data_IF_391660275386
#
_entry.id   IF_391660275386
#
_cell.length_a   1.000
_cell.length_b   1.000
_cell.length_c   1.000
_cell.angle_alpha   90.00
_cell.angle_beta   90.00
_cell.angle_gamma   90.00
#
_symmetry.space_group_name_H-M   'P 1'
#
loop_
_entity.id
_entity.type
_entity.pdbx_description
1 polymer ?
#
# COMPACT_ATOMS: atom_id res chain seq x y z
N UNK A 1 -27.53 -4.71 -15.88
CA UNK A 1 -26.20 -4.44 -16.14
C UNK A 1 -26.05 -4.10 -14.66
N UNK A 2 -24.80 -4.77 -14.05
CA UNK A 2 -25.00 -4.33 -12.46
C UNK A 2 -23.24 -3.55 -12.25
N UNK A 3 -23.09 -2.69 -12.02
CA UNK A 3 -22.04 -1.84 -11.86
C UNK A 3 -21.62 -1.55 -9.93
N UNK A 4 -20.21 -1.81 -9.91
CA UNK A 4 -19.70 -1.54 -8.75
C UNK A 4 -19.45 0.34 -9.03
N UNK A 5 -19.96 0.96 -7.66
CA UNK A 5 -19.84 2.20 -7.30
C UNK A 5 -18.73 2.30 -5.52
N UNK A 6 -17.54 2.74 -5.73
CA UNK A 6 -17.11 2.65 -4.72
C UNK A 6 -16.98 4.29 -4.28
N UNK A 7 -17.17 4.43 -3.11
CA UNK A 7 -16.42 5.59 -2.90
C UNK A 7 -15.20 5.77 -2.75
N UNK A 8 -14.17 6.64 -2.88
CA UNK A 8 -12.61 6.83 -2.91
C UNK A 8 -12.31 8.34 -1.76
N UNK A 9 -12.17 7.40 -0.48
CA UNK A 9 -11.27 8.79 0.84
C UNK A 9 -10.11 9.01 0.13
N UNK A 10 -9.22 8.52 -0.38
CA UNK A 10 -7.34 8.94 -0.54
C UNK A 10 -7.00 7.72 -1.65
N UNK A 11 -5.96 7.76 -1.81
CA UNK A 11 -5.18 7.19 -2.87
C UNK A 11 -3.58 7.37 -2.74
N UNK A 12 -2.86 6.23 -2.94
CA UNK A 12 -1.45 6.08 -3.01
C UNK A 12 -1.19 5.77 -4.42
N UNK A 13 -0.21 6.29 -4.86
CA UNK A 13 0.62 5.55 -5.96
C UNK A 13 2.09 5.23 -5.90
N UNK A 14 1.92 3.86 -5.81
CA UNK A 14 3.75 3.61 -5.70
C UNK A 14 4.24 3.57 -7.34
N UNK A 15 5.35 3.78 -7.33
CA UNK A 15 6.52 4.01 -8.18
C UNK A 15 6.96 2.75 -7.81
N UNK A 16 7.22 1.73 -9.51
CA UNK A 16 8.10 0.61 -9.41
C UNK A 16 8.96 1.28 -10.45
N UNK A 17 10.31 1.57 -9.88
CA UNK A 17 11.75 2.04 -10.93
C UNK A 17 12.33 0.86 -11.25
N UNK A 18 13.25 0.71 -10.20
CA UNK A 18 14.50 -0.41 -10.14
C UNK A 18 14.33 -1.02 -8.79
N UNK A 19 13.07 -1.44 -8.39
CA UNK A 19 12.73 -2.32 -6.97
C UNK A 19 12.98 -3.63 -7.60
N UNK A 20 14.00 -4.12 -7.01
CA UNK A 20 14.05 -6.04 -7.30
C UNK A 20 13.28 -6.63 -6.79
N UNK A 21 12.07 -6.49 -6.20
CA UNK A 21 10.62 -7.21 -6.10
C UNK A 21 9.58 -6.51 -6.80
N UNK A 22 9.79 -5.82 -7.64
CA UNK A 22 8.75 -5.77 -8.51
C UNK A 22 8.07 -6.50 -9.72
N UNK A 23 7.23 -6.53 -10.37
CA UNK A 23 7.08 -7.06 -11.66
C UNK A 23 7.37 -6.34 -12.32
N UNK A 24 8.34 -6.67 -13.61
CA UNK A 24 9.63 -5.79 -14.33
C UNK A 24 8.68 -5.21 -15.17
N UNK A 25 7.83 -5.16 -15.50
CA UNK A 25 6.82 -4.62 -16.75
C UNK A 25 5.80 -3.27 -15.94
N UNK A 26 5.44 -3.60 -14.31
CA UNK A 26 4.96 -2.59 -13.90
C UNK A 26 5.62 -1.63 -13.30
N UNK A 27 5.18 -0.46 -13.71
CA UNK A 27 5.63 1.09 -13.42
C UNK A 27 5.69 1.91 -12.30
N UNK A 28 4.19 1.91 -12.27
CA UNK A 28 3.13 2.18 -11.13
C UNK A 28 2.32 1.86 -11.04
N UNK A 29 1.83 1.74 -9.06
CA UNK A 29 0.58 1.19 -8.96
C UNK A 29 -0.16 1.95 -7.88
N UNK A 30 -1.67 2.32 -8.40
CA UNK A 30 -2.40 3.02 -8.15
C UNK A 30 -3.25 2.26 -6.61
N UNK A 31 -3.39 2.63 -5.34
CA UNK A 31 -4.51 2.03 -4.88
C UNK A 31 -5.61 3.41 -4.42
N UNK A 32 -6.07 2.84 -4.66
CA UNK A 32 -7.74 3.62 -4.40
C UNK A 32 -8.09 3.19 -2.66
N UNK A 33 -8.47 4.02 -1.52
CA UNK A 33 -9.14 4.03 -0.77
C UNK A 33 -10.29 4.47 -0.13
N UNK A 34 -11.09 3.73 0.47
CA UNK A 34 -12.56 3.82 0.63
C UNK A 34 -13.29 3.24 1.88
N UNK A 35 -14.15 4.11 2.66
CA UNK A 35 -15.10 2.91 3.57
C UNK A 35 -15.79 2.19 2.86
N UNK A 36 -15.89 0.89 3.42
CA UNK A 36 -16.69 -0.11 2.97
C UNK A 36 -16.03 -1.82 2.49
N UNK A 37 -14.54 -1.37 2.54
CA UNK A 37 -13.75 -2.93 2.30
C UNK A 37 -13.01 -3.42 3.70
N UNK A 38 -12.81 -4.71 4.13
CA UNK A 38 -12.11 -4.77 5.58
C UNK A 38 -10.32 -4.22 5.25
N UNK A 39 -10.10 -4.49 3.95
CA UNK A 39 -8.48 -3.68 4.08
C UNK A 39 -8.73 -2.56 3.80
N UNK A 40 -9.63 -1.47 3.91
CA UNK A 40 -9.88 -0.09 3.35
C UNK A 40 -9.01 0.30 1.96
N UNK A 41 -8.81 -0.80 0.76
CA UNK A 41 -8.50 -0.70 -0.39
C UNK A 41 -9.67 -0.96 -1.09
N UNK A 42 -9.88 -0.34 -2.21
CA UNK A 42 -11.91 -0.10 -2.68
C UNK A 42 -11.18 -0.57 -4.22
N UNK A 43 -10.25 -0.40 -4.86
CA UNK A 43 -9.72 -0.63 -6.00
C UNK A 43 -8.24 -0.28 -6.43
N UNK A 44 -7.77 -0.83 -7.52
CA UNK A 44 -6.19 -0.14 -7.52
C UNK A 44 -6.08 -0.48 -9.32
N UNK A 45 -5.16 0.32 -9.83
CA UNK A 45 -4.73 0.54 -11.08
C UNK A 45 -3.22 0.23 -11.04
N UNK A 46 -2.67 -0.92 -12.49
CA UNK A 46 -1.89 -0.92 -12.49
C UNK A 46 -1.15 -0.30 -13.73
N UNK A 47 0.06 0.43 -14.01
CA UNK A 47 0.61 1.30 -14.83
C UNK A 47 1.35 0.02 -15.27
N UNK A 48 1.52 0.22 -16.99
CA UNK A 48 2.67 -0.85 -17.33
C UNK A 48 3.40 -0.34 -18.73
N UNK A 49 4.16 -1.07 -19.08
CA UNK A 49 4.41 -0.67 -20.44
C UNK A 49 3.59 -1.14 -21.77
N UNK A 50 3.21 -0.86 -22.64
CA UNK A 50 2.37 -1.08 -23.65
C UNK A 50 2.97 -2.18 -23.94
N UNK A 51 4.13 -2.92 -24.35
CA UNK A 51 3.86 -4.58 -24.66
C UNK A 51 3.91 -4.90 -23.69
N UNK A 52 3.82 -5.06 -22.10
CA UNK A 52 3.11 -5.72 -21.35
C UNK A 52 1.51 -5.49 -21.22
N UNK A 53 0.73 -4.43 -21.48
CA UNK A 53 -0.17 -4.41 -21.55
C UNK A 53 -1.57 -5.26 -22.27
N UNK A 54 -0.91 -5.63 -23.34
CA UNK A 54 -1.61 -6.34 -24.28
C UNK A 54 -2.29 -7.68 -23.82
N UNK A 55 -1.31 -8.14 -22.92
CA UNK A 55 -2.30 -9.37 -22.15
C UNK A 55 -2.43 -9.11 -21.23
N UNK A 56 -2.99 -8.22 -20.71
CA UNK A 56 -3.80 -7.80 -19.48
C UNK A 56 -5.27 -7.30 -19.92
N UNK A 57 -6.06 -8.02 -18.59
CA UNK A 57 -7.42 -7.91 -18.82
C UNK A 57 -8.09 -7.26 -17.37
N UNK A 58 -9.43 -6.46 -17.25
CA UNK A 58 -9.79 -5.55 -16.27
C UNK A 58 -10.16 -7.11 -15.34
N UNK A 59 -10.18 -6.76 -14.15
CA UNK A 59 -10.89 -7.75 -13.47
C UNK A 59 -11.14 -7.43 -12.47
N UNK A 60 -12.07 -8.27 -11.32
CA UNK A 60 -12.50 -8.12 -9.97
C UNK A 60 -11.69 -9.65 -9.10
N UNK A 61 -11.30 -9.32 -8.36
CA UNK A 61 -10.38 -9.83 -7.21
C UNK A 61 -11.60 -10.81 -6.28
N UNK A 62 -10.92 -11.64 -5.30
CA UNK A 62 -11.96 -12.66 -4.76
C UNK A 62 -12.48 -11.94 -3.82
N UNK A 63 -11.88 -10.53 -3.72
CA UNK A 63 -12.50 -9.90 -2.42
C UNK A 63 -13.44 -8.50 -3.05
N UNK A 64 -13.56 -8.77 -4.29
CA UNK A 64 -14.77 -7.93 -4.82
C UNK A 64 -13.97 -6.63 -5.54
N UNK A 65 -12.50 -6.23 -5.39
CA UNK A 65 -11.92 -4.83 -6.08
C UNK A 65 -11.86 -5.38 -7.35
N UNK A 66 -12.48 -4.14 -7.93
CA UNK A 66 -12.07 -3.76 -9.66
C UNK A 66 -10.39 -2.98 -9.24
N UNK A 67 -9.93 -4.05 -10.80
CA UNK A 67 -8.71 -4.44 -10.75
C UNK A 67 -8.33 -3.53 -12.15
N UNK A 68 -7.81 -2.87 -12.24
CA UNK A 68 -7.59 -1.96 -14.05
C UNK A 68 -6.28 -2.12 -14.06
N UNK A 69 -5.67 -1.73 -15.51
CA UNK A 69 -4.84 -2.09 -16.22
C UNK A 69 -5.22 -0.79 -16.71
N UNK A 70 -3.54 0.03 -17.15
CA UNK A 70 -3.60 0.98 -18.01
C UNK A 70 -1.97 1.36 -18.54
N UNK A 71 -1.79 1.72 -19.77
CA UNK A 71 -0.33 2.26 -20.40
C UNK A 71 0.01 3.33 -19.28
N UNK A 72 1.66 3.18 -18.75
CA UNK A 72 2.51 4.36 -18.36
C UNK A 72 2.33 5.77 -18.88
N UNK A 73 2.28 6.19 -20.10
CA UNK A 73 1.86 7.12 -20.45
C UNK A 73 0.62 8.20 -20.05
N UNK A 74 -0.07 7.13 -19.28
CA UNK A 74 -1.74 7.81 -19.21
C UNK A 74 -1.32 8.51 -17.46
N UNK A 75 -0.20 7.72 -16.89
CA UNK A 75 -0.16 8.15 -15.26
C UNK A 75 0.40 9.69 -14.87
N UNK A 76 0.99 10.07 -15.52
CA UNK A 76 0.46 11.66 -15.80
C UNK A 76 -0.73 12.41 -15.38
N UNK A 77 -1.82 12.30 -16.63
CA UNK A 77 -2.79 12.52 -17.10
C UNK A 77 -3.99 12.40 -15.36
N UNK A 78 -3.58 10.78 -14.91
CA UNK A 78 -4.25 10.63 -13.85
C UNK A 78 -4.05 11.23 -12.77
N UNK A 79 -2.73 11.04 -12.36
CA UNK A 79 -1.97 12.08 -10.99
C UNK A 79 -2.91 13.49 -11.47
N UNK A 80 -2.41 14.16 -12.59
CA UNK A 80 -2.80 15.78 -13.37
C UNK A 80 -4.64 15.98 -12.35
N UNK A 81 -5.34 14.59 -13.04
CA UNK A 81 -6.79 14.87 -12.09
C UNK A 81 -6.60 14.57 -10.68
N UNK A 82 -6.02 13.73 -10.37
CA UNK A 82 -5.93 13.23 -8.98
C UNK A 82 -5.64 14.54 -7.83
N UNK A 83 -4.72 15.27 -8.66
CA UNK A 83 -4.20 16.40 -7.54
C UNK A 83 -5.10 17.45 -7.68
N UNK A 84 -5.83 17.62 -8.47
CA UNK A 84 -6.94 18.60 -8.30
C UNK A 84 -7.86 18.62 -7.46
N UNK A 85 -8.10 17.34 -6.60
CA UNK A 85 -9.31 17.16 -5.74
C UNK A 85 -7.81 17.05 -4.16
N UNK A 86 -7.03 17.01 -3.98
CA UNK A 86 -6.49 16.89 -2.74
C UNK A 86 -4.88 17.49 -2.89
N UNK A 87 -4.34 17.64 -1.93
CA UNK A 87 -2.99 17.66 -1.94
C UNK A 87 -2.42 16.52 -1.99
N UNK A 88 -1.03 16.70 -2.82
CA UNK A 88 -0.24 15.25 -3.17
C UNK A 88 1.26 15.58 -2.02
N UNK A 89 1.61 14.37 -1.67
CA UNK A 89 2.94 13.86 -0.42
C UNK A 89 3.75 13.36 -0.83
N UNK A 90 4.78 13.37 -1.14
CA UNK A 90 5.59 12.34 -1.34
C UNK A 90 6.64 11.73 -0.43
N UNK A 91 6.30 10.40 -0.22
CA UNK A 91 7.16 9.85 1.15
C UNK A 91 8.28 8.67 0.43
N UNK A 92 8.72 8.38 2.17
CA UNK A 92 10.03 7.93 1.50
C UNK A 92 9.86 6.62 2.82
N UNK A 93 10.15 5.35 2.26
CA UNK A 93 10.14 3.79 3.63
C UNK A 93 11.43 3.53 3.34
N UNK A 94 12.30 3.77 4.56
CA UNK A 94 13.74 2.53 4.73
C UNK A 94 12.99 1.01 4.27
N UNK A 95 12.46 0.44 5.38
CA UNK A 95 12.33 -0.28 5.23
C UNK A 95 11.96 -1.23 4.28
N UNK A 96 11.08 -0.52 3.06
CA UNK A 96 10.75 -0.96 2.10
C UNK A 96 11.96 -0.60 1.04
N UNK A 97 12.35 0.53 1.29
CA UNK A 97 13.78 1.29 0.00
C UNK A 97 12.42 1.69 -1.01
N UNK A 98 11.34 2.08 -0.57
CA UNK A 98 11.08 2.57 -1.72
C UNK A 98 9.91 4.04 -1.58
N UNK A 99 9.67 4.98 -2.69
CA UNK A 99 9.12 6.28 -2.55
C UNK A 99 7.79 5.96 -3.11
N UNK A 100 6.94 6.49 -2.79
CA UNK A 100 5.09 6.64 -3.41
C UNK A 100 4.83 8.04 -2.84
N UNK A 101 3.69 8.43 -3.75
CA UNK A 101 2.96 9.49 -3.85
C UNK A 101 1.48 9.23 -2.89
N UNK A 102 0.98 10.15 -2.32
CA UNK A 102 -0.23 9.40 -1.22
C UNK A 102 -0.87 11.07 -1.11
N UNK A 103 -2.20 10.97 -1.11
CA UNK A 103 -3.25 12.31 -0.34
C UNK A 103 -3.31 12.48 1.22
N UNK A 104 -2.71 11.90 1.58
CA UNK A 104 -3.03 11.77 3.42
C UNK A 104 -1.01 12.68 3.55
N UNK A 105 -0.96 13.34 4.24
CA UNK A 105 0.83 13.73 4.98
C UNK A 105 0.94 12.77 6.15
N UNK A 106 0.63 11.51 6.10
CA UNK A 106 0.65 10.86 7.40
C UNK A 106 0.08 11.44 8.58
N UNK A 107 0.03 10.39 9.44
CA UNK A 107 -0.24 10.49 11.32
C UNK A 107 1.20 10.51 11.36
N UNK A 108 1.85 12.03 12.14
CA UNK A 108 3.23 12.31 12.60
C UNK A 108 3.28 10.82 13.67
N UNK A 109 3.95 9.90 13.38
CA UNK A 109 4.13 8.89 14.47
C UNK A 109 5.62 10.05 14.93
N UNK A 110 5.41 10.20 16.21
CA UNK A 110 6.03 10.78 17.06
C UNK A 110 7.22 9.32 17.20
N UNK A 111 8.30 9.38 16.83
CA UNK A 111 9.30 8.70 17.39
C UNK A 111 9.09 8.31 18.41
N UNK A 112 8.70 7.27 19.37
CA UNK A 112 8.54 6.89 20.42
C UNK A 112 10.48 6.52 20.48
N UNK A 113 10.76 7.79 21.35
CA UNK A 113 12.37 7.99 21.96
C UNK A 113 12.14 6.81 22.73
N UNK A 114 12.71 5.75 22.26
CA UNK A 114 13.46 4.90 23.34
C UNK A 114 14.09 5.41 23.91
N UNK A 115 13.97 5.84 24.69
CA UNK A 115 14.48 7.01 26.00
C UNK A 115 15.73 5.33 26.21
N UNK A 116 17.08 5.77 26.13
CA UNK A 116 18.17 5.10 25.92
C UNK A 116 18.86 4.44 28.12
N UNK A 117 17.61 5.03 28.86
CA UNK A 117 18.08 4.96 30.02
C UNK A 117 17.74 3.75 30.81
N UNK A 118 16.84 2.84 30.26
CA UNK A 118 16.35 1.75 31.23
C UNK A 118 17.18 0.67 30.79
N UNK A 119 18.13 0.30 32.32
CA UNK A 119 18.95 -0.72 32.53
C UNK A 119 18.57 -1.98 32.18
N UNK A 120 18.78 -3.16 31.65
CA UNK A 120 18.22 -4.33 31.72
C UNK A 120 18.93 -4.82 33.21
N UNK A 121 17.88 -4.35 34.05
CA UNK A 121 18.40 -5.83 35.05
C UNK A 121 17.58 -6.66 35.53
N UNK A 122 18.60 -7.47 34.71
CA UNK A 122 18.48 -8.93 35.62
C UNK A 122 17.56 -9.90 36.27
N UNK A 123 17.14 -10.81 35.59
CA UNK A 123 16.83 -11.97 36.57
C UNK A 123 16.11 -12.34 37.66
N UNK A 124 14.97 -13.32 37.52
CA UNK A 124 14.97 -14.59 37.88
C UNK A 124 14.10 -15.14 37.05
N UNK A 125 14.65 -16.84 37.03
CA UNK A 125 14.04 -17.77 37.41
C UNK A 125 14.55 -18.72 38.63
N UNK A 126 14.04 -20.01 38.99
CA UNK A 126 13.65 -20.74 38.18
C UNK A 126 12.15 -21.45 39.33
N UNK A 127 11.25 -22.11 38.60
CA UNK A 127 10.89 -23.15 39.21
C UNK A 127 9.78 -24.38 38.81
N UNK A 128 9.98 -25.51 38.80
CA UNK A 128 9.17 -26.64 38.45
C UNK A 128 8.09 -26.73 39.02
N UNK A 129 6.83 -27.04 38.73
CA UNK A 129 5.72 -28.35 39.54
C UNK A 129 5.17 -28.82 38.47
N UNK A 130 5.10 -30.15 37.54
CA UNK A 130 3.99 -31.10 37.53
C UNK A 130 2.86 -31.39 37.53
N UNK A 131 2.20 -31.86 37.04
CA UNK A 131 1.44 -33.32 37.21
C UNK A 131 0.82 -33.50 35.89
N UNK A 132 1.39 -34.85 35.68
CA UNK A 132 -0.18 -35.68 34.67
C UNK A 132 -0.82 -37.02 35.67
N UNK A 133 -2.27 -35.97 35.97
CA UNK A 133 -3.19 -38.05 35.87
C UNK A 133 -4.51 -37.16 36.24
N UNK A 134 -4.89 -37.56 35.26
CA UNK A 134 -6.30 -38.46 34.78
C UNK A 134 -7.08 -38.39 33.54
#
# INVERSE_FOLDING_TARGET
MDYVVNRVDHYRVRHHGTSAYGPQDLKAWLSLYGSGHVTGVVGTIGFYRPEALESRQDWIDPLGRPQGHMPIEELAAVLDMLRNERPVYLHWSEAWRQTWLDTRAEPVREAAVSDPARPADQTVLPFSARSKDR
#
